data_IF_347451355358
#
_entry.id   IF_347451355358
#
_cell.length_a   1.000
_cell.length_b   1.000
_cell.length_c   1.000
_cell.angle_alpha   90.00
_cell.angle_beta   90.00
_cell.angle_gamma   90.00
#
_symmetry.space_group_name_H-M   'P 1'
#
loop_
_entity.id
_entity.type
_entity.pdbx_description
1 polymer ?
#
# COMPACT_ATOMS: atom_id res chain seq x y z
N UNK A 1 -38.68 -1.34 11.55
CA UNK A 1 -38.19 0.32 11.05
C UNK A 1 -36.86 0.12 10.21
N UNK A 2 -37.07 1.18 9.22
CA UNK A 2 -35.64 1.56 8.34
C UNK A 2 -35.23 0.29 7.07
N UNK A 3 -36.03 0.79 5.75
CA UNK A 3 -35.29 -0.17 4.63
C UNK A 3 -35.70 0.48 3.71
N UNK A 4 -35.82 2.16 3.56
CA UNK A 4 -36.36 3.27 2.72
C UNK A 4 -35.72 4.11 2.37
N UNK A 5 -34.80 4.69 3.11
CA UNK A 5 -34.10 5.73 3.01
C UNK A 5 -32.87 5.91 2.16
N UNK A 6 -31.97 4.63 2.31
CA UNK A 6 -30.79 4.55 1.15
C UNK A 6 -31.10 4.42 -0.05
N UNK A 7 -32.03 3.75 -0.35
CA UNK A 7 -33.13 3.53 -1.47
C UNK A 7 -33.33 5.42 -2.05
N UNK A 8 -33.84 6.14 -1.59
CA UNK A 8 -34.43 7.33 -1.46
C UNK A 8 -33.40 8.59 -2.11
N UNK A 9 -32.23 8.02 -1.73
CA UNK A 9 -31.07 9.00 -1.84
C UNK A 9 -30.27 8.36 -2.94
N UNK A 10 -30.35 6.78 -3.24
CA UNK A 10 -29.83 6.92 -4.67
C UNK A 10 -30.66 6.99 -6.00
N UNK A 11 -31.94 7.22 -5.76
CA UNK A 11 -33.26 7.51 -6.79
C UNK A 11 -32.81 8.80 -6.99
N UNK A 12 -32.80 10.20 -6.47
CA UNK A 12 -32.75 11.39 -6.43
C UNK A 12 -31.05 11.73 -6.69
N UNK A 13 -31.37 11.96 -8.54
CA UNK A 13 -29.98 11.85 -9.00
C UNK A 13 -28.46 12.30 -8.61
N UNK A 14 -27.84 11.36 -8.77
CA UNK A 14 -26.30 10.65 -7.87
C UNK A 14 -25.48 12.32 -8.18
N UNK A 15 -25.14 12.84 -7.00
CA UNK A 15 -24.40 13.76 -6.43
C UNK A 15 -23.23 12.75 -6.62
N UNK A 16 -22.16 12.99 -7.27
CA UNK A 16 -20.71 12.60 -7.15
C UNK A 16 -20.01 12.87 -6.46
N UNK A 17 -20.02 11.93 -5.19
CA UNK A 17 -19.34 12.73 -4.12
C UNK A 17 -17.95 12.72 -4.06
N UNK A 18 -17.37 13.49 -4.72
CA UNK A 18 -15.99 14.25 -4.80
C UNK A 18 -15.52 13.68 -4.23
N UNK A 19 -14.86 12.97 -2.79
CA UNK A 19 -14.17 13.11 -1.98
C UNK A 19 -12.91 13.36 -2.73
N UNK A 20 -12.29 14.79 -2.57
CA UNK A 20 -11.18 15.24 -2.83
C UNK A 20 -10.29 14.75 -1.68
N UNK A 21 -9.41 13.88 -1.67
CA UNK A 21 -8.54 13.29 -0.97
C UNK A 21 -7.72 14.32 -1.21
N UNK A 22 -7.31 15.51 0.09
CA UNK A 22 -5.85 15.92 0.14
C UNK A 22 -4.79 15.79 -0.17
N UNK A 23 -3.89 16.22 -0.99
CA UNK A 23 -2.42 15.49 -1.40
C UNK A 23 -1.86 16.15 -0.03
N UNK A 24 -2.04 15.12 1.35
CA UNK A 24 -1.20 15.39 2.39
C UNK A 24 0.18 13.96 2.24
N UNK A 25 1.32 14.76 2.05
CA UNK A 25 2.38 14.68 2.09
C UNK A 25 2.47 13.73 3.65
N UNK A 26 2.82 12.80 3.29
CA UNK A 26 3.04 11.52 4.53
C UNK A 26 4.60 11.92 4.97
N UNK A 27 5.29 11.36 6.26
CA UNK A 27 5.89 12.18 6.67
C UNK A 27 7.27 10.43 6.25
N UNK A 28 6.62 9.73 5.52
CA UNK A 28 7.48 8.74 4.75
C UNK A 28 8.07 9.03 3.33
N UNK A 29 7.21 10.20 3.07
CA UNK A 29 7.19 10.18 0.97
C UNK A 29 8.93 10.88 1.08
N UNK A 30 9.58 11.64 1.86
CA UNK A 30 10.72 12.37 1.71
C UNK A 30 11.91 11.10 1.80
N UNK A 31 11.27 9.83 2.29
CA UNK A 31 12.18 8.65 2.25
C UNK A 31 11.89 7.80 1.96
N UNK A 32 10.91 7.64 0.81
CA UNK A 32 10.06 6.34 0.45
C UNK A 32 11.64 6.28 -0.87
N UNK A 33 12.35 6.39 -1.64
CA UNK A 33 13.59 6.24 -2.04
C UNK A 33 14.48 5.28 -1.86
N UNK A 34 14.80 5.74 -0.07
CA UNK A 34 15.29 4.88 0.52
C UNK A 34 14.70 3.47 1.33
N UNK A 35 13.37 3.86 1.49
CA UNK A 35 12.34 3.01 1.80
C UNK A 35 12.29 1.79 0.82
N UNK A 36 11.81 2.06 -0.61
CA UNK A 36 11.98 1.18 -1.71
C UNK A 36 13.24 0.36 -2.07
N UNK A 37 14.38 1.27 -1.19
CA UNK A 37 15.55 0.47 -1.59
C UNK A 37 15.89 -0.58 -0.98
N UNK A 38 15.89 -0.48 0.48
CA UNK A 38 16.06 -1.80 1.75
C UNK A 38 15.05 -2.91 1.18
N UNK A 39 14.12 -2.89 1.22
CA UNK A 39 13.17 -4.35 0.37
C UNK A 39 14.11 -4.74 -0.50
N UNK A 40 14.08 -3.91 -1.56
CA UNK A 40 14.57 -4.75 -2.77
C UNK A 40 15.98 -5.53 -2.79
N UNK A 41 16.99 -4.84 -1.95
CA UNK A 41 18.46 -5.38 -1.44
C UNK A 41 18.09 -6.24 -0.61
N UNK A 42 17.23 -6.62 0.41
CA UNK A 42 17.07 -7.49 1.06
C UNK A 42 16.40 -9.24 0.15
N UNK A 43 15.97 -8.73 -1.26
CA UNK A 43 15.85 -10.08 -1.73
C UNK A 43 16.50 -11.13 -1.86
N UNK A 44 17.70 -11.06 -2.23
CA UNK A 44 18.54 -11.77 -2.63
C UNK A 44 19.95 -12.07 -1.23
N UNK A 45 19.80 -11.29 0.02
CA UNK A 45 20.40 -11.92 1.11
C UNK A 45 19.67 -13.17 1.49
N UNK A 46 20.77 -13.82 2.38
CA UNK A 46 20.30 -15.26 3.20
C UNK A 46 18.91 -15.15 4.16
N UNK A 47 18.55 -15.72 4.66
CA UNK A 47 16.92 -15.23 5.84
C UNK A 47 17.76 -14.87 6.53
N UNK A 48 18.82 -15.09 7.34
CA UNK A 48 19.39 -14.51 8.46
C UNK A 48 19.97 -13.57 8.48
N UNK A 49 20.04 -13.13 7.13
CA UNK A 49 20.85 -11.56 6.86
C UNK A 49 19.76 -10.35 6.16
N UNK A 50 18.84 -10.86 6.10
CA UNK A 50 17.64 -9.82 5.41
C UNK A 50 16.71 -9.39 6.45
N UNK A 51 17.46 -7.68 6.81
CA UNK A 51 16.93 -6.89 7.77
C UNK A 51 15.18 -7.06 8.17
N UNK A 52 15.22 -7.11 9.43
CA UNK A 52 13.58 -7.32 9.69
C UNK A 52 13.09 -5.71 9.54
N UNK A 53 12.07 -5.87 9.63
CA UNK A 53 11.19 -4.69 9.57
C UNK A 53 11.33 -3.07 10.81
N UNK A 54 11.18 -4.16 11.95
CA UNK A 54 11.93 -3.51 13.02
C UNK A 54 13.14 -2.58 12.84
N UNK A 55 14.02 -2.81 12.54
CA UNK A 55 15.34 -3.09 11.80
C UNK A 55 15.25 -1.66 10.92
N UNK A 56 14.98 -1.80 10.14
CA UNK A 56 13.96 -1.43 9.32
C UNK A 56 13.87 0.33 9.80
N UNK A 57 12.45 0.51 11.00
CA UNK A 57 12.60 1.21 11.07
C UNK A 57 13.10 1.63 12.24
N UNK A 58 13.96 1.07 13.05
CA UNK A 58 15.36 1.78 13.73
C UNK A 58 16.17 2.87 12.66
N UNK A 59 16.13 2.11 11.22
CA UNK A 59 17.36 3.11 10.54
C UNK A 59 16.64 4.39 10.24
N UNK A 60 15.16 4.07 9.80
CA UNK A 60 14.79 5.28 9.26
C UNK A 60 14.75 6.48 10.91
N UNK A 61 14.43 5.86 12.19
CA UNK A 61 14.47 6.82 12.86
C UNK A 61 15.33 7.48 13.27
N UNK A 62 16.85 6.98 13.12
CA UNK A 62 18.10 7.67 13.20
C UNK A 62 18.33 8.82 11.66
N UNK A 63 17.14 8.44 10.44
CA UNK A 63 17.40 9.77 9.58
C UNK A 63 16.42 10.30 10.52
N UNK A 64 16.05 10.62 11.12
CA UNK A 64 14.99 11.72 11.44
C UNK A 64 13.30 11.39 11.15
N UNK A 65 13.52 10.14 10.85
CA UNK A 65 11.34 9.83 11.27
C UNK A 65 11.10 9.75 12.10
N UNK A 66 9.93 10.60 11.80
CA UNK A 66 9.29 10.89 13.26
C UNK A 66 7.78 10.45 12.69
N UNK A 67 7.69 9.32 12.56
CA UNK A 67 6.50 8.29 11.61
C UNK A 67 6.36 6.90 12.68
N UNK A 68 5.12 6.58 12.41
CA UNK A 68 4.39 5.30 13.27
C UNK A 68 5.39 3.61 12.47
N UNK A 69 5.61 3.06 13.52
CA UNK A 69 6.28 1.62 12.90
C UNK A 69 5.22 1.19 12.39
N UNK A 70 3.95 1.32 12.41
CA UNK A 70 2.18 0.77 11.27
C UNK A 70 2.75 1.44 10.36
N UNK A 71 2.96 2.28 9.68
CA UNK A 71 2.72 2.92 8.52
C UNK A 71 3.95 1.91 8.07
N UNK A 72 5.25 2.58 8.20
CA UNK A 72 6.74 1.63 7.67
C UNK A 72 5.98 0.23 7.72
N UNK A 73 5.52 -0.52 8.55
CA UNK A 73 5.39 -1.89 8.17
C UNK A 73 3.93 -2.06 7.01
N UNK A 74 3.08 -1.22 6.99
CA UNK A 74 2.03 -0.67 5.72
C UNK A 74 2.56 -1.14 4.30
N UNK A 75 3.82 0.46 3.90
CA UNK A 75 4.58 0.29 3.26
C UNK A 75 5.10 -0.84 3.10
N UNK A 76 5.85 -1.83 3.79
CA UNK A 76 6.63 -3.06 3.37
C UNK A 76 6.13 -4.30 3.01
N UNK A 77 4.72 -4.47 3.67
CA UNK A 77 3.44 -5.19 3.19
C UNK A 77 2.92 -4.79 1.52
N UNK A 78 2.81 -3.71 1.67
CA UNK A 78 2.27 -3.28 0.15
C UNK A 78 3.59 -3.29 -1.02
N UNK A 79 4.46 -3.19 -0.59
CA UNK A 79 5.84 -3.86 -1.63
C UNK A 79 5.71 -5.02 -1.85
N UNK A 80 5.40 -5.96 -0.78
CA UNK A 80 5.68 -7.63 -0.85
C UNK A 80 4.15 -7.61 -1.70
N UNK A 81 2.90 -7.22 -1.51
CA UNK A 81 2.56 -7.88 -2.74
C UNK A 81 2.48 -7.52 -4.07
N UNK A 82 2.77 -6.07 -4.11
CA UNK A 82 3.29 -5.50 -5.72
C UNK A 82 4.45 -6.80 -6.00
N UNK A 83 5.29 -7.26 -5.56
CA UNK A 83 6.28 -8.02 -6.27
C UNK A 83 5.71 -9.66 -6.05
N UNK A 84 4.47 -9.75 -5.50
CA UNK A 84 3.51 -10.90 -5.43
C UNK A 84 3.13 -11.41 -6.59
N UNK A 85 2.05 -10.25 -7.28
CA UNK A 85 1.56 -9.67 -8.45
C UNK A 85 2.25 -9.71 -9.53
N UNK A 86 3.47 -8.85 -9.45
CA UNK A 86 4.23 -8.89 -10.50
C UNK A 86 4.84 -10.93 -10.64
N UNK A 87 4.95 -11.34 -9.57
CA UNK A 87 5.49 -12.83 -9.76
C UNK A 87 4.18 -13.47 -10.56
N UNK A 88 3.24 -13.44 -10.03
CA UNK A 88 2.10 -14.08 -10.28
C UNK A 88 2.02 -13.67 -11.66
N UNK A 89 2.06 -12.74 -12.88
CA UNK A 89 2.00 -11.98 -13.87
C UNK A 89 3.35 -12.61 -14.64
N UNK A 90 4.12 -13.24 -14.44
CA UNK A 90 5.51 -13.98 -15.11
C UNK A 90 5.33 -15.27 -15.10
N UNK A 91 4.01 -16.02 -14.12
CA UNK A 91 3.99 -17.61 -14.53
C UNK A 91 3.62 -17.73 -15.99
N UNK A 92 3.68 -19.22 -16.13
CA UNK A 92 3.10 -19.69 -17.58
C UNK A 92 1.82 -19.61 -18.20
N UNK A 93 1.34 -18.53 -17.89
CA UNK A 93 0.00 -18.30 -18.41
C UNK A 93 -0.29 -17.15 -18.40
N UNK A 94 -1.19 -16.10 -19.13
CA UNK A 94 -1.50 -15.07 -19.32
C UNK A 94 -2.39 -14.36 -17.94
N UNK A 95 -1.93 -14.04 -17.40
CA UNK A 95 -2.93 -13.35 -15.71
C UNK A 95 -3.28 -12.04 -16.58
N UNK A 96 -5.02 -12.23 -16.67
CA UNK A 96 -5.97 -11.31 -17.25
C UNK A 96 -6.19 -10.43 -16.02
N UNK A 97 -6.05 -9.09 -15.39
CA UNK A 97 -6.35 -8.85 -13.90
C UNK A 97 -7.77 -8.53 -14.42
N UNK A 98 -8.78 -9.50 -13.98
CA UNK A 98 -10.63 -9.16 -13.67
C UNK A 98 -10.83 -8.18 -13.13
N UNK A 99 -10.70 -6.98 -13.60
CA UNK A 99 -11.52 -5.68 -13.11
C UNK A 99 -12.63 -5.95 -12.78
N UNK A 100 -13.23 -6.01 -11.72
CA UNK A 100 -14.74 -6.30 -11.39
C UNK A 100 -15.82 -4.72 -11.11
N UNK A 101 -16.34 -4.17 -12.17
CA UNK A 101 -16.82 -3.20 -11.75
C UNK A 101 -17.64 -3.54 -10.69
N UNK A 102 -17.67 -1.96 -9.85
CA UNK A 102 -18.18 -1.99 -8.32
C UNK A 102 -19.91 -1.48 -8.93
N UNK A 103 -20.94 -2.49 -9.10
CA UNK A 103 -22.17 -2.97 -9.19
C UNK A 103 -22.43 -1.75 -8.46
#
# INVERSE_FOLDING_TARGET
MLRKTIRKYFLSDGVELQFTLPDRPSKLDPLANKLLGWPRQGVWKLRKQKRTTKQLHAALVALDNDGSYRRVVAFVCCGKADLQREQQSISRGAFVPLAFAAA
#
